data_IF_938101036938
#
_entry.id   IF_938101036938
#
_cell.length_a   1.000
_cell.length_b   1.000
_cell.length_c   1.000
_cell.angle_alpha   90.00
_cell.angle_beta   90.00
_cell.angle_gamma   90.00
#
_symmetry.space_group_name_H-M   'P 1'
#
loop_
_entity.id
_entity.type
_entity.pdbx_description
1 polymer ?
#
# COMPACT_ATOMS: atom_id res chain seq x y z
N UNK A 1 15.52 -8.60 32.42
CA UNK A 1 13.96 -8.33 31.36
C UNK A 1 15.02 -9.05 30.13
N UNK A 2 14.15 -10.61 29.88
CA UNK A 2 14.51 -11.42 29.32
C UNK A 2 13.72 -10.91 27.52
N UNK A 3 15.35 -10.33 26.51
CA UNK A 3 14.49 -10.45 25.41
C UNK A 3 14.14 -11.64 24.68
N UNK A 4 13.19 -11.77 24.41
CA UNK A 4 12.51 -13.04 23.75
C UNK A 4 12.71 -12.61 21.66
N UNK A 5 13.57 -13.77 21.91
CA UNK A 5 13.93 -13.54 20.19
C UNK A 5 12.77 -14.39 19.63
N UNK A 6 12.69 -13.32 19.06
CA UNK A 6 11.26 -13.44 18.08
C UNK A 6 11.60 -14.74 17.52
N UNK A 7 11.00 -16.05 16.98
CA UNK A 7 11.56 -17.55 16.04
C UNK A 7 12.17 -16.48 14.39
N UNK A 8 12.69 -16.73 14.15
CA UNK A 8 13.33 -16.75 12.51
C UNK A 8 12.58 -17.65 11.95
N UNK A 9 11.33 -17.21 11.32
CA UNK A 9 10.65 -17.95 10.42
C UNK A 9 11.67 -18.61 9.56
N UNK A 10 12.04 -19.54 9.51
CA UNK A 10 12.81 -20.31 8.02
C UNK A 10 11.85 -20.25 6.71
N UNK A 11 12.67 -20.01 5.44
CA UNK A 11 11.52 -19.78 4.25
C UNK A 11 11.14 -21.44 4.16
N UNK A 12 9.91 -20.82 3.83
CA UNK A 12 9.01 -22.07 3.30
C UNK A 12 9.17 -22.15 1.48
N UNK A 13 9.93 -23.62 1.24
CA UNK A 13 10.61 -23.95 -0.13
C UNK A 13 9.17 -23.59 -1.25
N UNK A 14 7.76 -23.85 -1.03
CA UNK A 14 6.75 -23.92 -2.04
C UNK A 14 6.42 -22.11 -1.75
N UNK A 15 6.46 -21.09 -0.91
CA UNK A 15 6.14 -19.59 -0.65
C UNK A 15 7.15 -19.01 -1.58
N UNK A 16 8.19 -19.20 -0.82
CA UNK A 16 9.18 -18.34 -1.08
C UNK A 16 10.51 -19.09 -2.13
N UNK A 17 9.95 -19.90 -3.02
CA UNK A 17 10.00 -20.35 -4.57
C UNK A 17 10.94 -19.54 -5.73
N UNK A 18 12.21 -19.56 -5.63
CA UNK A 18 12.94 -18.99 -6.45
C UNK A 18 11.79 -17.91 -7.81
N UNK A 19 12.27 -16.94 -8.04
CA UNK A 19 11.67 -16.60 -9.52
C UNK A 19 11.93 -17.35 -10.65
N UNK A 20 10.99 -17.39 -11.48
CA UNK A 20 10.82 -18.62 -12.64
C UNK A 20 10.39 -20.06 -12.19
N UNK A 21 10.55 -20.48 -10.33
CA UNK A 21 10.47 -21.75 -10.60
C UNK A 21 8.39 -21.52 -10.08
N UNK A 22 7.99 -22.36 -11.06
CA UNK A 22 6.49 -22.34 -10.67
C UNK A 22 6.23 -23.67 -9.52
N UNK A 23 6.08 -23.18 -8.28
CA UNK A 23 5.39 -24.15 -7.80
C UNK A 23 4.35 -24.90 -7.96
N UNK A 24 3.91 -26.45 -7.58
CA UNK A 24 2.88 -27.04 -7.68
C UNK A 24 1.63 -26.54 -7.14
N UNK A 25 0.55 -26.35 -8.39
CA UNK A 25 -0.53 -25.32 -7.87
C UNK A 25 -1.04 -26.08 -6.41
N UNK A 26 -1.29 -27.23 -6.21
CA UNK A 26 -2.01 -27.49 -4.92
C UNK A 26 -0.69 -27.71 -3.28
N UNK A 27 0.46 -27.61 -3.80
CA UNK A 27 1.34 -27.41 -3.13
C UNK A 27 1.18 -26.23 -2.67
N UNK A 28 0.93 -25.01 -3.56
CA UNK A 28 1.45 -23.62 -3.30
C UNK A 28 0.43 -23.43 -2.13
N UNK A 29 -1.34 -23.71 -2.80
CA UNK A 29 -2.68 -23.79 -1.85
C UNK A 29 -2.06 -24.37 -0.35
N UNK A 30 -1.88 -25.29 -0.41
CA UNK A 30 -1.64 -25.99 0.67
C UNK A 30 -0.45 -25.20 1.89
N UNK A 31 0.45 -24.73 1.48
CA UNK A 31 1.47 -24.19 1.67
C UNK A 31 1.05 -22.59 2.17
N UNK A 32 0.20 -21.97 1.61
CA UNK A 32 -0.39 -20.77 1.78
C UNK A 32 -1.45 -20.63 2.71
N UNK A 33 -2.28 -22.08 3.08
CA UNK A 33 -3.43 -22.11 3.64
C UNK A 33 -2.39 -22.46 5.42
N UNK A 34 -1.09 -22.88 5.43
CA UNK A 34 -0.51 -23.20 6.66
C UNK A 34 -0.38 -21.84 6.98
N UNK A 35 0.53 -21.57 6.75
CA UNK A 35 1.01 -19.96 6.60
C UNK A 35 -0.06 -19.20 6.89
N UNK A 36 -0.55 -18.53 6.02
CA UNK A 36 -1.84 -17.41 6.52
C UNK A 36 -2.72 -17.91 7.53
N UNK A 37 -3.11 -18.95 8.11
CA UNK A 37 -4.10 -19.23 9.39
C UNK A 37 -3.29 -20.71 10.45
N UNK A 38 -1.75 -20.12 10.45
CA UNK A 38 -1.60 -20.50 11.48
C UNK A 38 -0.93 -19.03 12.60
N UNK A 39 -1.04 -19.67 13.75
CA UNK A 39 -1.16 -18.60 15.24
C UNK A 39 0.45 -17.48 14.74
N UNK A 40 1.04 -18.18 14.61
CA UNK A 40 2.67 -17.49 14.41
C UNK A 40 2.87 -16.89 13.31
N UNK A 41 2.15 -17.06 12.30
CA UNK A 41 2.87 -16.36 10.74
C UNK A 41 0.96 -15.92 9.89
N UNK A 42 0.03 -16.11 10.50
CA UNK A 42 -1.26 -15.63 10.06
C UNK A 42 -1.27 -13.91 10.27
N UNK A 43 -2.22 -13.14 8.85
CA UNK A 43 -2.88 -12.65 9.89
C UNK A 43 -3.49 -11.74 10.67
N UNK A 44 -3.71 -10.94 11.50
CA UNK A 44 -4.68 -10.82 12.48
C UNK A 44 -6.57 -10.73 11.58
N UNK A 45 -6.44 -10.31 10.53
CA UNK A 45 -7.27 -10.51 9.76
C UNK A 45 -7.94 -11.95 9.50
N UNK A 46 -7.19 -12.54 8.63
CA UNK A 46 -7.50 -14.31 8.38
C UNK A 46 -7.38 -14.98 9.54
N UNK A 47 -6.83 -14.80 10.61
CA UNK A 47 -6.97 -15.40 11.74
C UNK A 47 -8.11 -15.14 12.89
N UNK A 48 -8.72 -14.49 12.74
CA UNK A 48 -10.22 -13.51 13.41
C UNK A 48 -11.40 -13.95 12.48
N UNK A 49 -11.31 -13.82 10.82
CA UNK A 49 -12.20 -14.34 9.63
C UNK A 49 -12.55 -16.25 9.85
N UNK A 50 -11.29 -16.87 10.06
CA UNK A 50 -10.81 -18.38 10.01
C UNK A 50 -12.31 -18.73 11.22
N UNK A 51 -12.31 -17.93 12.51
CA UNK A 51 -13.56 -18.23 13.62
C UNK A 51 -14.53 -17.69 12.99
N UNK A 52 -15.45 -17.52 11.68
CA UNK A 52 -16.16 -17.12 11.44
C UNK A 52 -16.98 -18.69 9.66
N UNK A 53 -16.15 -19.06 9.61
CA UNK A 53 -15.51 -20.08 8.80
C UNK A 53 -16.48 -21.36 9.31
N UNK A 54 -17.25 -22.32 8.41
CA UNK A 54 -18.14 -23.62 8.79
C UNK A 54 -16.86 -24.93 8.38
N UNK A 55 -15.53 -24.33 7.95
CA UNK A 55 -14.73 -25.39 7.39
C UNK A 55 -13.49 -24.93 8.44
N UNK A 56 -12.54 -25.61 8.15
CA UNK A 56 -11.20 -25.21 8.75
C UNK A 56 -10.24 -24.97 7.32
N UNK A 57 -9.29 -23.96 7.04
CA UNK A 57 -8.46 -23.64 5.87
C UNK A 57 -7.20 -24.94 5.69
N UNK A 58 -6.83 -25.19 7.27
CA UNK A 58 -5.49 -25.74 6.86
C UNK A 58 -5.59 -27.39 6.46
N UNK A 59 -7.17 -27.81 6.78
CA UNK A 59 -7.64 -28.72 6.65
C UNK A 59 -8.59 -29.18 4.82
N UNK A 60 -9.27 -28.51 4.78
CA UNK A 60 -10.25 -28.61 4.26
C UNK A 60 -10.18 -27.72 2.79
N UNK A 61 -8.71 -26.94 2.58
CA UNK A 61 -8.23 -26.36 1.32
C UNK A 61 -7.21 -26.87 0.94
N UNK A 62 -7.28 -27.97 0.24
CA UNK A 62 -5.97 -28.26 -0.75
C UNK A 62 -6.22 -28.24 -1.89
N UNK A 63 -6.96 -27.68 -2.75
CA UNK A 63 -6.48 -27.70 -4.25
C UNK A 63 -7.05 -26.14 -5.10
N UNK A 64 -6.96 -25.92 -5.89
CA UNK A 64 -7.61 -24.52 -6.34
C UNK A 64 -9.05 -24.94 -6.60
N UNK A 65 -10.26 -25.77 -6.67
CA UNK A 65 -11.11 -25.99 -6.14
C UNK A 65 -11.75 -25.53 -5.13
N UNK A 66 -10.99 -25.95 -4.16
CA UNK A 66 -11.33 -26.02 -3.12
C UNK A 66 -11.55 -24.34 -2.09
N UNK A 67 -10.41 -23.71 -2.91
CA UNK A 67 -10.66 -22.13 -2.73
C UNK A 67 -11.86 -21.59 -2.89
N UNK A 68 -12.84 -21.80 -3.76
CA UNK A 68 -14.67 -21.16 -3.92
C UNK A 68 -15.11 -21.03 -2.35
N UNK A 69 -14.93 -22.20 -1.57
CA UNK A 69 -15.49 -21.78 -0.16
C UNK A 69 -15.23 -20.66 0.51
N UNK A 70 -13.49 -20.17 -0.01
CA UNK A 70 -13.82 -18.82 0.71
C UNK A 70 -14.52 -17.66 0.01
N UNK A 71 -15.45 -16.91 1.27
CA UNK A 71 -15.83 -15.73 0.60
C UNK A 71 -15.13 -14.50 0.23
N UNK A 72 -15.52 -14.03 -0.47
CA UNK A 72 -15.03 -12.62 -1.34
C UNK A 72 -14.32 -11.78 -0.07
N UNK A 73 -12.95 -11.71 0.22
CA UNK A 73 -12.72 -10.70 1.30
C UNK A 73 -12.61 -9.35 0.51
N UNK A 74 -12.50 -8.99 -0.36
CA UNK A 74 -12.72 -7.29 -0.92
C UNK A 74 -13.59 -7.35 -1.35
N UNK A 75 -14.95 -6.57 -1.08
CA UNK A 75 -16.23 -6.98 -1.31
C UNK A 75 -16.52 -6.56 -2.66
N UNK A 76 -17.40 -7.14 -3.38
CA UNK A 76 -18.18 -6.96 -4.85
C UNK A 76 -19.30 -5.91 -4.37
N UNK A 77 -19.51 -5.04 -5.44
CA UNK A 77 -20.77 -4.10 -5.27
C UNK A 77 -20.44 -3.40 -4.30
N UNK A 78 -19.37 -3.17 -3.30
CA UNK A 78 -19.67 -1.75 -2.75
C UNK A 78 -19.08 -0.67 -2.91
N UNK A 79 -19.26 0.35 -2.42
CA UNK A 79 -18.28 1.86 -3.04
C UNK A 79 -17.35 2.16 -2.80
N UNK A 80 -16.23 2.78 -3.68
CA UNK A 80 -15.02 2.60 -3.59
C UNK A 80 -14.71 4.13 -3.52
N UNK A 81 -14.02 4.94 -2.34
CA UNK A 81 -14.11 6.19 -1.72
C UNK A 81 -12.74 6.54 -1.80
N UNK A 82 -12.14 7.30 -3.33
CA UNK A 82 -11.48 8.26 -3.70
C UNK A 82 -10.48 9.32 -2.56
N UNK A 83 -10.13 9.09 -1.95
CA UNK A 83 -10.01 10.98 -1.12
C UNK A 83 -8.38 11.23 -1.65
N UNK A 84 -8.50 11.22 -2.64
CA UNK A 84 -7.02 11.27 -3.57
C UNK A 84 -7.14 12.14 -4.95
N UNK A 85 -6.31 12.89 -5.67
CA UNK A 85 -6.55 13.65 -6.76
C UNK A 85 -7.26 13.05 -8.10
N UNK A 86 -8.45 13.72 -8.44
CA UNK A 86 -9.16 12.81 -9.44
C UNK A 86 -8.96 13.81 -10.62
N UNK A 87 -8.46 14.18 -11.05
CA UNK A 87 -8.00 14.86 -12.91
C UNK A 87 -7.00 15.88 -12.68
N UNK A 88 -6.35 16.30 -13.49
CA UNK A 88 -6.34 15.45 -14.53
C UNK A 88 -4.85 14.01 -14.36
N UNK A 89 -5.03 13.63 -12.72
CA UNK A 89 -4.20 12.72 -12.20
C UNK A 89 -4.77 11.46 -12.53
N UNK A 90 -3.48 10.35 -13.87
CA UNK A 90 -4.00 9.27 -14.00
C UNK A 90 -4.50 8.04 -12.50
N UNK A 91 -4.27 8.49 -11.68
CA UNK A 91 -4.54 8.13 -10.63
C UNK A 91 -5.75 7.60 -9.77
N UNK A 92 -6.59 8.50 -10.83
CA UNK A 92 -8.21 8.89 -10.16
C UNK A 92 -8.75 7.54 -11.04
N UNK A 93 -8.28 8.00 -12.24
CA UNK A 93 -8.38 7.00 -13.92
C UNK A 93 -8.45 5.09 -12.88
N UNK A 94 -7.23 5.16 -12.77
CA UNK A 94 -6.70 3.52 -11.94
C UNK A 94 -7.88 3.19 -11.20
N UNK A 95 -7.92 4.08 -10.15
CA UNK A 95 -8.69 3.62 -9.13
C UNK A 95 -10.24 3.39 -9.83
N UNK A 96 -11.06 4.22 -10.94
CA UNK A 96 -11.80 4.08 -11.05
C UNK A 96 -12.16 3.19 -12.04
N UNK A 97 -11.19 2.54 -12.73
CA UNK A 97 -10.95 1.42 -13.92
C UNK A 97 -11.74 0.09 -12.72
N UNK A 98 -10.06 0.08 -11.08
CA UNK A 98 -10.28 -1.02 -10.53
C UNK A 98 -11.48 -0.81 -9.63
N UNK A 99 -12.60 -0.09 -9.48
CA UNK A 99 -13.93 -0.04 -8.98
C UNK A 99 -15.24 -0.91 -10.31
N UNK A 100 -14.81 -0.15 -10.99
CA UNK A 100 -15.99 -0.71 -12.12
C UNK A 100 -15.26 -2.30 -12.35
N UNK A 101 -14.75 -3.03 -12.17
CA UNK A 101 -14.01 -4.54 -12.32
C UNK A 101 -14.36 -5.11 -11.67
N UNK A 102 -14.79 -4.39 -10.06
CA UNK A 102 -15.71 -5.56 -9.33
C UNK A 102 -16.93 -4.86 -9.52
N UNK A 103 -17.49 -4.14 -10.05
CA UNK A 103 -19.02 -4.11 -10.26
C UNK A 103 -19.56 -3.36 -9.44
N UNK A 104 -18.46 -2.16 -9.04
CA UNK A 104 -18.74 -1.06 -8.35
C UNK A 104 -18.51 0.49 -9.05
N UNK A 105 -19.21 1.55 -8.38
CA UNK A 105 -18.66 2.92 -8.73
C UNK A 105 -17.81 3.47 -7.49
N UNK A 106 -16.73 4.11 -8.16
CA UNK A 106 -16.10 5.19 -7.42
C UNK A 106 -16.43 6.74 -7.35
N UNK A 107 -16.42 6.92 -6.00
CA UNK A 107 -17.05 8.28 -4.95
C UNK A 107 -15.49 8.66 -5.00
N UNK A 108 -15.96 10.07 -5.08
CA UNK A 108 -14.49 11.06 -5.25
C UNK A 108 -15.08 12.01 -4.52
N UNK A 109 -13.86 12.76 -3.91
CA UNK A 109 -13.59 14.11 -3.58
C UNK A 109 -12.81 15.12 -4.42
N UNK A 110 -13.03 16.19 -4.39
CA UNK A 110 -12.32 17.43 -5.36
C UNK A 110 -11.01 17.69 -4.35
N UNK A 111 -9.92 17.46 -4.95
CA UNK A 111 -8.74 17.26 -4.28
C UNK A 111 -8.03 18.09 -5.22
N UNK A 112 -7.26 18.97 -5.42
CA UNK A 112 -6.18 20.16 -6.17
C UNK A 112 -4.92 19.87 -5.36
N UNK A 113 -4.37 18.85 -4.97
CA UNK A 113 -2.53 19.08 -4.46
C UNK A 113 -1.61 19.85 -5.51
N UNK A 114 -2.17 20.86 -6.15
CA UNK A 114 -1.30 21.89 -6.70
C UNK A 114 -1.47 23.16 -6.35
N UNK A 115 -3.14 23.32 -5.69
CA UNK A 115 -3.03 24.74 -4.81
C UNK A 115 -2.95 24.58 -3.68
N UNK A 116 -2.66 23.23 -2.42
CA UNK A 116 -2.19 22.97 -1.18
C UNK A 116 -0.96 23.22 -1.66
N UNK A 117 -0.01 22.86 -2.39
CA UNK A 117 1.55 23.02 -2.82
C UNK A 117 1.48 24.79 -3.11
N UNK A 118 0.43 25.52 -3.86
CA UNK A 118 0.89 26.98 -4.36
C UNK A 118 1.06 28.04 -2.75
N UNK A 119 -0.39 27.41 -2.30
CA UNK A 119 -0.66 27.87 -0.68
C UNK A 119 0.03 27.71 0.82
N UNK A 120 1.04 26.57 0.26
CA UNK A 120 2.04 26.32 1.12
C UNK A 120 4.15 26.80 1.00
N UNK A 121 3.38 27.26 -0.30
CA UNK A 121 4.73 27.89 -1.03
C UNK A 121 4.71 29.67 -0.87
N UNK A 122 3.40 29.73 -0.60
CA UNK A 122 3.15 31.29 -0.49
C UNK A 122 3.35 31.41 1.08
N UNK A 123 3.94 30.42 2.04
CA UNK A 123 3.71 30.65 3.24
C UNK A 123 2.15 30.86 4.03
N UNK A 124 1.42 30.67 3.73
CA UNK A 124 -0.16 30.25 4.54
C UNK A 124 -0.59 28.83 4.83
N UNK A 125 -0.04 27.84 5.41
CA UNK A 125 -0.51 26.90 6.10
C UNK A 125 -1.58 26.24 6.78
N UNK A 126 -2.00 27.30 7.63
CA UNK A 126 -3.58 27.66 7.80
C UNK A 126 -4.70 27.57 7.15
N UNK A 127 -4.24 28.25 6.20
CA UNK A 127 -5.25 27.28 4.27
C UNK A 127 -4.97 26.34 3.99
N UNK A 128 -3.86 25.98 4.15
CA UNK A 128 -3.68 24.44 3.60
C UNK A 128 -4.62 23.35 4.26
N UNK A 129 -4.58 23.63 5.48
CA UNK A 129 -5.23 22.85 7.07
C UNK A 129 -6.86 22.94 6.61
N UNK A 130 -7.29 24.44 6.40
CA UNK A 130 -8.87 24.12 6.17
C UNK A 130 -9.09 23.47 4.85
N UNK A 131 -8.34 23.98 3.98
CA UNK A 131 -8.41 23.05 2.83
C UNK A 131 -8.48 21.48 3.12
N UNK A 132 -7.62 21.20 3.45
CA UNK A 132 -7.43 19.50 4.09
C UNK A 132 -9.18 19.19 4.84
N UNK A 133 -8.97 20.47 6.12
CA UNK A 133 -10.26 19.60 6.99
C UNK A 133 -11.79 19.50 5.95
N UNK A 134 -12.04 20.48 4.94
CA UNK A 134 -12.81 20.69 3.65
C UNK A 134 -12.41 19.46 2.87
N UNK A 135 -11.86 18.66 2.71
CA UNK A 135 -11.59 17.74 1.90
C UNK A 135 -12.17 16.14 2.93
N UNK A 136 -11.83 16.27 4.24
CA UNK A 136 -12.21 15.35 5.35
C UNK A 136 -14.02 15.47 5.49
N UNK A 137 -14.36 16.89 5.30
CA UNK A 137 -15.31 16.87 5.82
C UNK A 137 -16.56 16.55 4.68
N UNK A 138 -16.22 16.53 2.88
CA UNK A 138 -16.62 16.05 1.46
C UNK A 138 -16.73 14.11 1.99
N UNK A 139 -15.46 13.95 2.20
CA UNK A 139 -15.46 12.06 2.45
C UNK A 139 -16.12 11.91 3.31
N UNK A 140 -16.56 12.63 4.82
CA UNK A 140 -16.93 11.84 6.19
C UNK A 140 -18.79 12.14 5.06
N UNK A 141 -19.38 12.68 4.45
CA UNK A 141 -20.60 13.18 3.92
C UNK A 141 -21.06 11.86 2.93
N UNK A 142 -19.81 11.27 2.56
CA UNK A 142 -20.17 9.92 1.65
C UNK A 142 -20.07 9.18 2.47
N UNK A 143 -18.88 8.82 3.30
CA UNK A 143 -18.96 7.45 4.43
C UNK A 143 -20.36 7.57 4.91
N UNK A 144 -20.83 8.51 5.56
CA UNK A 144 -22.47 8.81 6.03
C UNK A 144 -23.50 8.46 4.94
N UNK A 145 -23.29 8.41 3.65
CA UNK A 145 -24.98 8.11 3.06
C UNK A 145 -24.46 7.45 2.00
N UNK A 146 -23.02 6.85 1.88
CA UNK A 146 -23.11 5.67 1.01
C UNK A 146 -22.88 4.23 1.12
N UNK A 147 -23.23 3.06 0.91
CA UNK A 147 -21.98 2.32 1.37
C UNK A 147 -20.34 2.20 1.04
N UNK A 148 -19.17 2.14 1.48
CA UNK A 148 -18.09 2.10 1.12
C UNK A 148 -17.35 1.31 1.73
N UNK A 149 -16.83 0.50 0.93
CA UNK A 149 -16.09 -0.98 1.59
C UNK A 149 -14.75 -0.80 1.46
N UNK A 150 -14.24 0.66 0.53
CA UNK A 150 -12.75 0.21 -0.25
C UNK A 150 -12.78 1.92 0.02
N UNK A 151 -11.53 2.28 1.09
CA UNK A 151 -11.16 3.70 1.42
C UNK A 151 -9.56 3.89 0.42
N UNK A 152 -9.47 5.02 -0.43
CA UNK A 152 -8.18 5.03 -1.10
C UNK A 152 -7.78 6.37 -0.86
N UNK A 153 -6.51 6.87 0.04
CA UNK A 153 -6.16 8.16 0.59
C UNK A 153 -5.10 8.41 0.77
N UNK A 154 -4.37 9.14 1.66
CA UNK A 154 -3.14 9.39 1.48
C UNK A 154 -2.65 9.81 3.18
N UNK A 155 -1.79 8.75 3.51
CA UNK A 155 -1.54 9.24 5.10
C UNK A 155 -1.82 10.60 6.10
N UNK A 156 -1.39 11.48 5.30
CA UNK A 156 -1.84 13.14 6.07
C UNK A 156 -3.90 13.03 6.01
N UNK A 157 -4.06 12.78 5.20
CA UNK A 157 -5.36 13.06 5.04
C UNK A 157 -6.57 11.48 6.03
N UNK A 158 -5.61 10.08 5.91
CA UNK A 158 -6.29 9.24 7.26
C UNK A 158 -5.76 9.61 8.57
N UNK A 159 -4.76 10.03 8.79
CA UNK A 159 -4.47 10.83 10.07
C UNK A 159 -5.25 11.72 10.43
N UNK A 160 -6.09 13.03 9.75
CA UNK A 160 -6.92 13.89 9.93
C UNK A 160 -7.67 12.86 9.73
N UNK A 161 -8.75 12.14 9.10
CA UNK A 161 -9.61 11.14 9.58
C UNK A 161 -10.03 10.75 10.71
N UNK A 162 -8.42 9.73 11.17
CA UNK A 162 -8.79 9.13 12.65
C UNK A 162 -8.81 9.92 14.03
N UNK A 163 -8.36 11.28 13.68
CA UNK A 163 -9.27 12.19 14.70
C UNK A 163 -10.20 12.62 14.91
N UNK A 164 -11.39 11.90 13.82
CA UNK A 164 -12.64 12.38 14.26
C UNK A 164 -13.20 10.78 14.71
N UNK A 165 -13.82 10.85 15.69
CA UNK A 165 -14.39 9.77 16.22
C UNK A 165 -15.50 9.07 15.33
N UNK A 166 -16.30 9.98 14.85
CA UNK A 166 -17.78 9.91 14.00
C UNK A 166 -16.99 9.32 12.48
N UNK A 167 -15.85 9.59 12.13
CA UNK A 167 -15.57 8.83 10.86
C UNK A 167 -15.23 7.77 10.68
N UNK A 168 -13.99 7.46 12.57
CA UNK A 168 -13.40 6.05 12.74
C UNK A 168 -14.46 5.15 12.74
N UNK A 169 -16.03 5.49 13.37
CA UNK A 169 -16.74 4.67 13.54
C UNK A 169 -17.16 4.48 12.21
N UNK A 170 -17.71 5.21 11.40
CA UNK A 170 -18.03 4.94 10.23
C UNK A 170 -17.29 4.18 9.23
N UNK A 171 -15.75 4.15 9.39
CA UNK A 171 -14.77 3.46 8.19
C UNK A 171 -14.79 2.64 9.10
N UNK A 172 -14.65 1.94 10.45
CA UNK A 172 -14.54 0.68 10.90
C UNK A 172 -16.12 0.22 10.65
N UNK A 173 -17.57 0.07 10.76
CA UNK A 173 -18.36 -0.58 10.32
C UNK A 173 -18.63 -1.09 9.18
N UNK A 174 -17.90 0.12 7.92
CA UNK A 174 -18.73 -0.08 6.73
C UNK A 174 -17.37 -0.45 5.43
N UNK A 175 -16.13 -0.10 6.05
CA UNK A 175 -14.90 0.01 5.62
C UNK A 175 -14.16 -1.88 5.45
N UNK A 176 -13.59 -2.65 4.59
CA UNK A 176 -13.04 -3.43 4.42
C UNK A 176 -11.46 -3.49 4.32
N UNK A 177 -11.08 -2.68 3.35
CA UNK A 177 -10.05 -2.02 2.96
C UNK A 177 -9.62 -0.72 2.68
N UNK A 178 -8.54 -0.49 3.31
CA UNK A 178 -7.73 1.11 2.85
C UNK A 178 -6.50 0.97 2.58
N UNK A 179 -6.28 1.34 1.36
CA UNK A 179 -4.93 1.99 0.78
C UNK A 179 -4.88 3.15 0.62
N UNK A 180 -3.43 3.59 1.29
CA UNK A 180 -2.51 4.63 1.31
C UNK A 180 -1.63 4.34 0.12
N UNK A 181 -1.14 5.77 -0.48
CA UNK A 181 -0.15 6.18 -0.94
C UNK A 181 0.01 7.77 -1.06
N UNK A 182 1.23 8.13 -2.28
CA UNK A 182 1.44 9.54 -2.65
C UNK A 182 1.92 10.68 -1.57
N UNK A 183 2.22 9.66 -0.43
CA UNK A 183 3.01 10.32 0.71
C UNK A 183 3.91 9.55 1.47
N UNK A 184 5.05 9.82 2.56
CA UNK A 184 5.21 9.05 3.68
C UNK A 184 4.35 8.71 4.86
N UNK A 185 4.64 7.43 5.27
CA UNK A 185 4.10 6.73 6.61
C UNK A 185 5.37 6.12 7.03
N UNK A 186 5.11 6.54 8.43
CA UNK A 186 6.30 5.88 8.63
C UNK A 186 5.36 4.31 9.50
N UNK A 187 6.29 4.02 10.13
CA UNK A 187 6.41 2.75 10.63
C UNK A 187 5.30 2.39 12.31
N UNK A 188 5.62 3.42 13.10
CA UNK A 188 4.73 4.03 14.25
C UNK A 188 3.48 4.49 13.87
N UNK A 189 2.98 5.59 13.10
CA UNK A 189 1.80 5.41 12.55
C UNK A 189 0.96 4.28 11.81
N UNK A 190 1.61 3.15 10.87
CA UNK A 190 1.12 2.25 10.54
C UNK A 190 0.75 1.72 11.20
N UNK A 191 1.46 0.93 12.10
CA UNK A 191 1.23 0.16 13.60
C UNK A 191 -0.05 1.03 14.41
N UNK A 192 -0.35 2.06 14.85
CA UNK A 192 -1.08 2.81 15.32
C UNK A 192 -2.37 3.06 14.03
N UNK A 193 -2.32 3.10 13.43
CA UNK A 193 -3.65 2.71 12.01
C UNK A 193 -3.94 1.82 11.90
N UNK A 194 -2.96 0.45 12.05
CA UNK A 194 -3.40 -0.75 11.60
C UNK A 194 -4.29 -1.15 12.61
N UNK A 195 -3.66 -1.33 13.96
CA UNK A 195 -3.17 -2.47 15.09
C UNK A 195 -4.86 -1.30 16.27
N UNK A 196 -4.67 -0.21 16.14
CA UNK A 196 -5.11 0.57 17.48
C UNK A 196 -6.63 0.90 16.68
N UNK A 197 -6.37 2.03 15.52
CA UNK A 197 -7.62 2.81 15.14
C UNK A 197 -8.59 2.07 14.25
N UNK A 198 -7.99 0.95 13.28
CA UNK A 198 -8.86 0.36 12.25
C UNK A 198 -8.48 -1.40 12.14
N UNK A 199 -8.24 -1.80 13.54
CA UNK A 199 -8.21 -3.49 13.84
C UNK A 199 -8.57 -4.42 13.11
N UNK A 200 -9.60 -3.94 12.39
CA UNK A 200 -10.51 -4.98 11.81
C UNK A 200 -10.33 -5.07 9.86
N UNK A 201 -9.89 -3.95 9.55
CA UNK A 201 -9.31 -3.41 8.31
C UNK A 201 -8.09 -3.45 7.58
N UNK A 202 -7.90 -4.30 6.74
CA UNK A 202 -7.03 -4.82 5.75
C UNK A 202 -6.76 -3.06 5.05
N UNK A 203 -5.08 -2.61 5.80
CA UNK A 203 -4.42 -1.51 5.87
C UNK A 203 -3.05 -1.52 4.82
N UNK A 204 -2.86 -1.36 3.66
CA UNK A 204 -1.59 -1.57 2.49
C UNK A 204 -1.27 -0.51 2.31
N UNK A 205 -0.02 -0.04 1.87
CA UNK A 205 0.21 1.26 1.48
C UNK A 205 0.65 0.92 -0.01
N UNK A 206 0.71 1.35 -0.99
CA UNK A 206 0.82 1.67 -2.57
C UNK A 206 2.01 2.79 -2.61
N UNK A 207 3.58 2.23 -3.49
CA UNK A 207 4.33 2.84 -3.92
C UNK A 207 4.30 3.31 -5.48
N UNK A 208 4.12 3.80 -6.24
CA UNK A 208 3.78 4.17 -7.53
C UNK A 208 4.26 5.33 -8.11
N UNK A 209 4.73 4.95 -9.50
CA UNK A 209 4.83 6.36 -10.12
C UNK A 209 4.16 6.83 -11.14
N UNK A 210 3.68 7.55 -12.03
CA UNK A 210 2.73 7.94 -13.14
C UNK A 210 3.61 7.28 -14.60
N UNK A 211 4.83 7.35 -13.91
CA UNK A 211 5.91 7.49 -15.20
C UNK A 211 5.93 5.47 -15.59
N UNK A 212 5.83 5.35 -14.31
CA UNK A 212 6.11 3.67 -14.86
C UNK A 212 4.80 2.69 -15.15
N UNK A 213 4.03 3.00 -15.09
CA UNK A 213 2.83 3.17 -15.59
C UNK A 213 2.35 1.72 -14.41
N UNK A 214 2.68 1.82 -13.04
CA UNK A 214 2.28 1.05 -12.16
C UNK A 214 2.17 0.92 -10.98
N UNK A 215 2.38 0.46 -10.01
CA UNK A 215 2.78 0.59 -8.88
C UNK A 215 3.53 -0.96 -7.75
N UNK A 216 4.62 -0.24 -6.59
CA UNK A 216 4.65 -1.49 -5.56
C UNK A 216 3.93 -1.78 -4.33
N UNK A 217 3.81 -2.92 -3.95
CA UNK A 217 2.59 -2.66 -3.31
C UNK A 217 3.02 -3.05 -1.80
N UNK A 218 3.77 -2.71 -0.95
CA UNK A 218 4.00 -2.60 0.64
C UNK A 218 3.71 -4.22 0.81
N UNK A 219 4.78 -4.38 1.53
CA UNK A 219 5.29 -6.22 1.83
C UNK A 219 4.42 -6.66 2.61
N UNK A 220 3.95 -8.07 2.52
CA UNK A 220 3.11 -8.64 3.24
C UNK A 220 3.89 -9.15 4.79
N UNK A 221 3.07 -9.04 6.06
CA UNK A 221 3.88 -9.63 7.03
C UNK A 221 4.92 -8.80 7.83
N UNK A 222 4.81 -7.40 7.40
CA UNK A 222 6.00 -6.30 8.33
C UNK A 222 5.44 -6.54 9.76
N UNK A 223 5.97 -6.64 10.68
CA UNK A 223 6.13 -6.39 11.67
C UNK A 223 5.89 -4.60 12.21
N UNK A 224 5.17 -4.86 13.53
CA UNK A 224 5.40 -3.13 13.76
C UNK A 224 6.19 -2.38 13.62
N UNK A 225 7.34 -2.69 13.86
CA UNK A 225 8.85 -1.92 14.06
C UNK A 225 9.45 -2.06 12.55
N UNK A 226 8.56 -2.83 11.80
CA UNK A 226 9.75 -2.92 10.64
C UNK A 226 9.04 -1.51 9.80
N UNK A 227 9.92 -0.85 8.87
CA UNK A 227 9.49 0.02 7.87
C UNK A 227 8.53 -0.18 6.85
N UNK A 228 8.02 0.55 6.47
CA UNK A 228 6.83 0.33 4.87
C UNK A 228 8.23 -0.47 4.02
N UNK A 229 7.56 -1.22 3.54
CA UNK A 229 9.13 -1.65 2.35
C UNK A 229 7.79 -1.95 1.26
N UNK A 230 7.86 -1.56 0.41
CA UNK A 230 7.64 -2.14 -0.89
C UNK A 230 7.84 -2.51 -2.17
N UNK A 231 7.37 -3.73 -2.68
CA UNK A 231 8.25 -4.57 -3.42
C UNK A 231 7.59 -4.49 -4.64
N UNK A 232 8.03 -3.80 -5.94
CA UNK A 232 7.71 -3.58 -6.97
C UNK A 232 7.05 -5.46 -7.89
N UNK A 233 6.28 -5.07 -9.02
CA UNK A 233 5.49 -5.50 -9.69
C UNK A 233 7.04 -6.36 -10.69
N UNK A 234 7.52 -7.04 -10.13
CA UNK A 234 8.64 -7.34 -11.13
C UNK A 234 8.13 -8.78 -11.86
N UNK A 235 8.97 -8.52 -13.12
CA UNK A 235 9.93 -8.25 -13.35
C UNK A 235 9.70 -7.25 -14.48
N UNK A 236 8.01 -6.72 -14.68
CA UNK A 236 7.76 -5.86 -15.39
C UNK A 236 8.33 -4.35 -14.93
N UNK A 237 7.94 -3.78 -13.61
CA UNK A 237 8.46 -3.10 -12.94
C UNK A 237 9.40 -3.67 -12.33
N UNK A 238 11.04 -2.26 -12.04
CA UNK A 238 12.13 -3.14 -10.89
C UNK A 238 12.90 -1.86 -10.60
N UNK A 239 13.18 -2.12 -9.41
CA UNK A 239 13.80 -0.81 -8.98
C UNK A 239 15.85 -0.74 -9.10
N UNK A 240 16.05 0.02 -8.53
CA UNK A 240 17.47 0.21 -7.83
C UNK A 240 17.18 1.69 -7.39
N UNK A 241 18.63 1.42 -6.32
CA UNK A 241 18.67 2.73 -4.64
C UNK A 241 20.06 2.92 -5.49
N UNK A 242 20.84 4.56 -5.97
CA UNK A 242 21.56 4.97 -6.40
C UNK A 242 21.93 5.99 -5.63
N UNK A 243 23.51 6.65 -5.64
CA UNK A 243 24.02 7.43 -4.89
C UNK A 243 23.12 8.72 -6.08
N UNK A 244 23.15 9.89 -5.42
CA UNK A 244 22.28 11.06 -6.41
C UNK A 244 23.74 11.49 -7.66
N UNK A 245 24.87 11.47 -6.87
CA UNK A 245 26.07 12.23 -7.59
C UNK A 245 26.74 10.86 -8.74
N UNK A 246 26.84 10.00 -8.30
CA UNK A 246 27.68 9.34 -8.93
C UNK A 246 26.99 8.42 -9.72
N UNK A 247 25.88 8.01 -9.47
CA UNK A 247 24.52 7.50 -9.89
C UNK A 247 24.81 5.59 -9.97
N UNK A 248 25.99 5.46 -9.03
CA UNK A 248 25.46 3.57 -8.43
C UNK A 248 24.74 3.08 -7.05
N UNK A 249 24.71 1.97 -7.69
CA UNK A 249 23.79 1.63 -6.97
C UNK A 249 24.74 1.42 -4.82
N UNK A 250 23.54 1.97 -3.76
CA UNK A 250 24.35 2.45 -2.48
C UNK A 250 24.54 0.78 -2.16
N UNK A 251 24.59 0.64 -0.82
CA UNK A 251 24.47 -0.38 0.18
C UNK A 251 23.37 -0.72 0.54
N UNK A 252 22.67 -1.96 0.81
CA UNK A 252 21.37 -2.27 1.13
C UNK A 252 21.57 -1.76 2.83
N UNK A 253 20.58 -1.26 3.12
CA UNK A 253 20.09 -0.22 4.34
C UNK A 253 20.51 1.42 4.20
N UNK A 254 21.03 1.72 2.91
CA UNK A 254 21.56 3.05 2.71
C UNK A 254 20.66 3.66 1.76
N UNK A 255 20.51 4.90 2.18
CA UNK A 255 19.19 5.75 1.60
C UNK A 255 19.86 6.08 -0.01
N UNK A 256 19.37 6.20 -1.40
CA UNK A 256 19.63 6.69 -2.57
C UNK A 256 18.47 7.03 -2.93
N UNK A 257 18.54 7.60 -4.05
CA UNK A 257 17.63 8.20 -5.08
C UNK A 257 17.28 7.05 -5.89
N UNK A 258 15.76 6.52 -5.93
CA UNK A 258 14.91 5.73 -6.41
C UNK A 258 15.28 5.78 -8.32
N UNK A 259 15.88 4.65 -8.73
CA UNK A 259 15.71 4.11 -10.66
C UNK A 259 14.25 3.39 -10.63
N UNK A 260 13.14 3.60 -11.42
CA UNK A 260 12.82 2.48 -11.83
C UNK A 260 13.02 2.29 -13.18
N UNK A 261 12.60 1.13 -13.48
CA UNK A 261 12.38 0.66 -14.80
C UNK A 261 10.98 0.07 -15.22
N UNK A 262 10.60 0.26 -16.36
CA UNK A 262 9.04 -0.45 -17.18
C UNK A 262 9.83 -1.26 -18.17
N UNK A 263 9.13 -2.47 -18.35
CA UNK A 263 9.77 -3.55 -19.30
C UNK A 263 7.97 -4.16 -19.75
N UNK A 264 7.70 -4.13 -20.43
CA UNK A 264 6.79 -4.58 -20.81
C UNK A 264 6.11 -4.90 -22.79
N UNK A 265 5.48 -5.69 -22.89
CA UNK A 265 5.06 -5.36 -24.39
C UNK A 265 4.36 -4.02 -24.88
N UNK A 266 3.98 -3.65 -23.44
CA UNK A 266 3.18 -1.88 -23.93
C UNK A 266 3.94 -0.80 -23.80
N UNK A 267 5.05 -1.20 -22.86
CA UNK A 267 5.79 0.24 -22.69
C UNK A 267 7.64 -0.36 -22.24
N UNK A 268 8.13 0.93 -22.28
CA UNK A 268 10.02 0.25 -22.22
C UNK A 268 10.64 1.44 -21.75
N UNK A 269 10.67 1.88 -20.17
CA UNK A 269 10.87 2.93 -19.38
C UNK A 269 12.27 2.61 -18.58
N UNK A 270 13.29 2.35 -19.76
CA UNK A 270 15.00 2.19 -18.66
C UNK A 270 15.45 2.80 -18.00
N UNK A 271 15.22 2.83 -16.76
CA UNK A 271 16.61 3.90 -16.03
C UNK A 271 15.88 5.14 -15.80
N UNK A 272 14.58 5.31 -15.06
CA UNK A 272 14.08 6.21 -14.78
C UNK A 272 14.22 6.79 -14.23
N UNK A 273 15.07 7.99 -13.63
CA UNK A 273 15.17 8.41 -12.24
C UNK A 273 14.19 9.44 -11.39
N UNK A 274 13.99 8.79 -10.48
CA UNK A 274 12.52 9.28 -9.61
C UNK A 274 12.78 10.49 -8.88
N UNK A 275 12.12 11.17 -8.10
CA UNK A 275 11.90 12.14 -7.48
C UNK A 275 12.11 11.86 -6.37
N UNK A 276 12.72 10.55 -5.78
CA UNK A 276 12.09 10.14 -4.15
C UNK A 276 13.51 9.53 -4.04
N UNK A 277 13.68 9.75 -2.55
CA UNK A 277 14.64 8.97 -1.84
C UNK A 277 14.14 7.69 -1.48
N UNK A 278 15.00 6.88 -1.16
CA UNK A 278 14.11 5.41 -0.23
C UNK A 278 15.44 4.93 -0.17
N UNK A 279 15.96 4.28 1.31
CA UNK A 279 16.59 2.97 1.42
C UNK A 279 16.43 2.17 0.91
N UNK A 280 17.70 1.47 0.21
CA UNK A 280 17.59 -0.05 -0.47
C UNK A 280 17.44 -0.99 0.43
N UNK A 281 16.57 -2.03 0.62
CA UNK A 281 15.98 -3.20 0.93
C UNK A 281 15.96 -4.34 0.10
N UNK A 282 16.77 -5.41 0.72
CA UNK A 282 17.00 -6.69 0.36
C UNK A 282 15.64 -7.34 -0.50
N UNK A 283 15.58 -7.91 -1.49
CA UNK A 283 14.24 -7.71 -2.30
C UNK A 283 13.89 -9.44 -2.16
N UNK A 284 12.54 -10.03 -2.14
CA UNK A 284 12.43 -11.43 -1.83
C UNK A 284 13.07 -12.18 -2.71
N UNK A 285 13.30 -13.49 -3.16
CA UNK A 285 14.24 -14.64 -3.27
C UNK A 285 13.41 -14.05 -4.79
N UNK A 286 14.36 -14.13 -5.87
CA UNK A 286 14.27 -14.28 -7.44
C UNK A 286 13.79 -12.80 -8.20
N UNK A 287 13.14 -12.08 -7.16
CA UNK A 287 12.59 -10.33 -7.52
C UNK A 287 13.60 -10.01 -8.18
N UNK A 288 13.19 -8.95 -9.37
CA UNK A 288 14.01 -8.33 -10.38
C UNK A 288 14.66 -6.89 -9.49
N UNK A 289 15.54 -6.53 -9.01
CA UNK A 289 16.03 -5.08 -8.66
C UNK A 289 15.28 -5.18 -7.25
N UNK A 290 15.74 -4.12 -6.58
CA UNK A 290 15.40 -3.92 -4.94
C UNK A 290 14.43 -3.82 -4.84
N UNK A 291 13.85 -3.48 -3.61
CA UNK A 291 13.03 -3.37 -2.65
C UNK A 291 13.16 -1.94 -2.47
N UNK A 292 12.14 -1.14 -1.39
CA UNK A 292 12.61 0.05 -0.92
C UNK A 292 11.87 0.71 -0.10
N UNK A 293 12.21 1.35 1.23
CA UNK A 293 11.78 1.47 2.40
C UNK A 293 11.83 3.31 2.52
N UNK A 294 11.00 3.73 3.37
CA UNK A 294 11.22 4.95 3.72
C UNK A 294 11.01 5.81 2.57
N UNK A 295 9.83 5.48 1.44
CA UNK A 295 10.14 6.68 0.53
C UNK A 295 9.73 7.88 0.90
N UNK A 296 10.43 9.18 0.18
CA UNK A 296 10.30 11.08 0.31
C UNK A 296 10.70 11.45 -0.32
N UNK A 297 10.28 12.56 -0.68
CA UNK A 297 11.04 13.41 -2.16
C UNK A 297 12.14 13.85 -1.50
N UNK A 298 13.24 13.91 -2.86
CA UNK A 298 14.44 14.42 -2.60
C UNK A 298 14.11 16.39 -2.29
N UNK A 299 14.98 16.76 -1.46
CA UNK A 299 15.26 18.28 -1.01
C UNK A 299 15.17 18.98 -2.16
N UNK A 300 15.78 18.45 -3.33
CA UNK A 300 16.05 19.58 -4.64
C UNK A 300 15.96 18.98 -5.68
N UNK A 301 15.15 19.18 -6.53
CA UNK A 301 15.14 18.57 -8.28
C UNK A 301 15.17 19.82 -8.81
N UNK A 302 16.01 19.91 -10.06
CA UNK A 302 16.13 20.96 -11.23
C UNK A 302 16.86 22.13 -10.73
N UNK A 303 17.34 22.30 -9.52
CA UNK A 303 17.19 23.73 -9.03
C UNK A 303 16.12 24.21 -7.97
N UNK A 304 14.99 23.44 -7.78
CA UNK A 304 13.70 23.54 -7.32
C UNK A 304 13.72 22.94 -5.95
N UNK A 305 13.02 23.28 -4.75
CA UNK A 305 13.10 23.29 -3.68
C UNK A 305 11.23 22.25 -3.51
N UNK A 306 11.66 20.73 -3.43
CA UNK A 306 10.63 20.12 -3.49
C UNK A 306 9.85 19.93 -2.00
N UNK A 307 8.59 21.03 -2.16
CA UNK A 307 7.90 20.20 -1.01
C UNK A 307 7.08 19.47 -1.31
N UNK A 308 6.97 18.23 0.02
CA UNK A 308 6.08 17.26 -0.14
C UNK A 308 4.70 17.85 0.06
N UNK A 309 3.83 16.90 -0.80
CA UNK A 309 2.43 17.53 -1.30
C UNK A 309 1.95 16.88 0.35
N UNK A 310 1.09 17.99 0.85
CA UNK A 310 0.21 17.68 2.41
C UNK A 310 -0.65 17.96 1.70
N UNK A 311 -0.90 16.33 1.41
CA UNK A 311 -2.27 15.61 0.70
C UNK A 311 -2.34 14.31 0.82
#
# INVERSE_FOLDING_TARGET
MSHRSDPVLEPDPVLDAPFGAEPEPDALIQAAMRWHFSPETGSPFWLRTAETFDFDPRRDVRTFADLARFPNVVPNGVGWLSVAPSGPHVFGEFVGRQARQRGSARFTVDLDPRWVRKVLADGRPEEAERYAEHVIDQAGRILETQDIGVLVTTPPLLERLARRDDLVKLVNEHVRVITWGGAHMDADTRSILRDEVFPEIQIYGVYGSTMVLGAAHERLGLTADDPCVFDPYSPYISFEVVDPQTRRPVGYGERGQVIMHHISRNALLPNNLERDLATRIEPPPGQMGDSVADVGPVAVFDDEPLIEGVY
#
